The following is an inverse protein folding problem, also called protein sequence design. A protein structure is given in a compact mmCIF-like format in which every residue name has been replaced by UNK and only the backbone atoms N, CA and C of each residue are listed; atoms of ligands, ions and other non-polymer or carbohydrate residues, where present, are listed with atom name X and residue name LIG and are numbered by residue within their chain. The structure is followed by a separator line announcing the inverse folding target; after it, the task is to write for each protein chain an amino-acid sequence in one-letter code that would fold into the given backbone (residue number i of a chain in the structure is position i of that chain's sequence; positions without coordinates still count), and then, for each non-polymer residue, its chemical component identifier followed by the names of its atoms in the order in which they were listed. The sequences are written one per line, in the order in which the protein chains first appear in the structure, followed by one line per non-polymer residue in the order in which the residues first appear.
data_IF_915159563212
#
_entry.id   IF_915159563212
#
_cell.length_a   1.000
_cell.length_b   1.000
_cell.length_c   1.000
_cell.angle_alpha   90.00
_cell.angle_beta   90.00
_cell.angle_gamma   90.00
#
_symmetry.space_group_name_H-M   'P 1'
#
loop_
_entity.id
_entity.type
_entity.pdbx_description
1 polymer ?
#
# COMPACT_ATOMS: atom_id res chain seq x y z
N UNK A 1 28.11 2.33 4.98
CA UNK A 1 27.84 3.49 4.18
C UNK A 1 26.33 3.53 3.31
N UNK A 2 25.70 4.40 4.08
CA UNK A 2 24.16 5.07 3.92
C UNK A 2 24.45 5.72 3.21
N UNK A 3 24.34 5.80 1.72
CA UNK A 3 24.05 6.70 0.70
C UNK A 3 23.05 7.56 0.87
N UNK A 4 23.01 8.38 0.96
CA UNK A 4 21.77 9.35 0.90
C UNK A 4 21.01 9.50 -0.33
N UNK A 5 19.81 8.74 -0.18
CA UNK A 5 18.86 8.81 -1.94
C UNK A 5 18.51 10.33 -1.80
N UNK A 6 18.89 11.10 -3.07
CA UNK A 6 18.73 11.95 -3.18
C UNK A 6 17.12 12.56 -3.25
N UNK A 7 16.73 13.46 -2.37
CA UNK A 7 15.31 13.56 -2.38
C UNK A 7 14.45 13.72 -3.47
N UNK A 8 14.32 13.87 -4.24
CA UNK A 8 13.76 13.65 -5.57
C UNK A 8 13.56 12.06 -5.88
N UNK A 9 14.28 11.28 -5.82
CA UNK A 9 14.35 9.29 -5.61
C UNK A 9 13.55 9.55 -4.70
N UNK A 10 14.26 9.76 -3.30
CA UNK A 10 12.54 9.65 -2.55
C UNK A 10 11.71 9.52 -2.78
N UNK A 11 11.16 10.56 -3.14
CA UNK A 11 9.79 11.45 -3.37
C UNK A 11 9.14 10.47 -4.56
N UNK A 12 9.96 10.34 -5.51
CA UNK A 12 9.80 8.85 -6.80
C UNK A 12 9.16 7.98 -5.92
N UNK A 13 10.12 7.38 -5.07
CA UNK A 13 9.86 6.25 -4.33
C UNK A 13 8.49 6.16 -3.70
N UNK A 14 8.21 7.15 -2.61
CA UNK A 14 7.17 7.70 -1.95
C UNK A 14 5.62 7.54 -2.80
N UNK A 15 5.96 8.17 -3.68
CA UNK A 15 4.45 8.03 -4.82
C UNK A 15 4.37 6.79 -5.35
N UNK A 16 5.38 6.05 -5.39
CA UNK A 16 5.18 4.85 -6.30
C UNK A 16 4.37 3.64 -5.30
N UNK A 17 4.80 3.92 -3.80
CA UNK A 17 5.01 3.06 -2.78
C UNK A 17 3.22 3.25 -2.18
N UNK A 18 2.88 4.55 -1.93
CA UNK A 18 1.70 4.80 -2.00
C UNK A 18 0.40 4.48 -3.09
N UNK A 19 1.04 4.97 -4.63
CA UNK A 19 0.13 4.02 -5.68
C UNK A 19 0.44 2.65 -5.26
N UNK A 20 1.27 1.98 -5.06
CA UNK A 20 1.30 0.67 -4.94
C UNK A 20 0.25 -0.06 -3.80
N UNK A 21 0.58 0.96 -3.10
CA UNK A 21 -0.75 0.79 -1.59
C UNK A 21 -2.50 0.89 -2.19
N UNK A 22 -2.81 1.79 -2.88
CA UNK A 22 -3.96 1.88 -3.75
C UNK A 22 -4.54 1.34 -4.40
N UNK A 23 -3.37 0.50 -5.07
CA UNK A 23 -3.86 -1.02 -5.90
C UNK A 23 -4.21 -2.20 -5.27
N UNK A 24 -3.43 -2.34 -4.14
CA UNK A 24 -3.23 -3.44 -3.32
C UNK A 24 -5.18 -3.60 -2.85
N UNK A 25 -5.08 -1.88 -2.33
CA UNK A 25 -6.66 -1.96 -1.41
C UNK A 25 -7.64 -2.02 -2.78
N UNK A 26 -7.72 -1.70 -3.93
CA UNK A 26 -8.55 -2.57 -5.06
C UNK A 26 -9.20 -4.02 -5.68
N UNK A 27 -7.19 -4.01 -5.23
CA UNK A 27 -7.82 -6.09 -5.34
C UNK A 27 -8.36 -6.92 -4.24
N UNK A 28 -7.84 -6.33 -2.83
CA UNK A 28 -7.62 -6.91 -1.50
C UNK A 28 -9.27 -6.55 -0.84
N UNK A 29 -10.79 -6.84 -2.05
CA UNK A 29 -12.08 -6.03 -1.25
C UNK A 29 -12.44 -7.52 -0.76
N UNK A 30 -13.67 -7.40 0.22
CA UNK A 30 -14.55 -8.15 0.81
C UNK A 30 -15.32 -9.01 -0.50
N UNK A 31 -15.64 -9.79 -0.41
CA UNK A 31 -16.66 -10.76 -1.31
C UNK A 31 -18.30 -10.64 0.05
N UNK A 32 -19.01 -11.58 -0.36
CA UNK A 32 -20.23 -11.43 0.24
C UNK A 32 -20.35 -12.31 0.90
N UNK A 33 -19.12 -13.38 1.07
CA UNK A 33 -18.63 -14.41 2.39
C UNK A 33 -18.33 -13.44 3.36
N UNK A 34 -17.41 -12.39 3.34
CA UNK A 34 -16.84 -11.63 4.06
C UNK A 34 -15.22 -11.98 4.17
N UNK A 35 -14.75 -12.35 3.26
CA UNK A 35 -13.46 -12.75 2.94
C UNK A 35 -12.77 -11.69 2.11
N UNK A 36 -11.45 -11.64 1.79
CA UNK A 36 -10.65 -11.39 0.83
C UNK A 36 -11.27 -12.00 -0.41
N UNK A 37 -11.54 -11.07 -1.97
CA UNK A 37 -11.86 -11.79 -3.22
C UNK A 37 -10.55 -12.44 -3.34
N UNK A 38 -9.52 -11.93 -3.40
CA UNK A 38 -8.28 -12.11 -3.65
C UNK A 38 -7.26 -13.28 -3.53
N UNK A 39 -7.52 -13.20 -2.18
CA UNK A 39 -6.63 -14.30 -1.24
C UNK A 39 -7.65 -15.35 -0.67
N UNK A 40 -8.51 -15.09 -0.44
CA UNK A 40 -9.65 -16.31 0.43
C UNK A 40 -9.61 -15.88 1.50
N UNK A 41 -9.01 -15.39 2.48
CA UNK A 41 -8.69 -14.83 3.90
C UNK A 41 -9.88 -14.10 4.55
N UNK A 42 -10.01 -14.42 6.08
CA UNK A 42 -10.79 -13.53 6.67
C UNK A 42 -10.97 -11.99 6.08
N UNK A 43 -11.68 -10.84 5.93
CA UNK A 43 -11.29 -9.63 5.61
C UNK A 43 -11.66 -8.76 7.01
N UNK A 44 -10.45 -7.71 6.91
CA UNK A 44 -9.61 -7.75 5.93
C UNK A 44 -7.96 -8.63 5.91
N UNK A 45 -7.72 -8.99 5.23
CA UNK A 45 -6.34 -9.55 5.21
C UNK A 45 -4.93 -8.76 5.48
N UNK A 46 -4.38 -9.62 5.77
CA UNK A 46 -2.76 -9.09 6.01
C UNK A 46 -2.69 -7.73 4.11
N UNK A 47 -2.84 -8.54 3.62
CA UNK A 47 -2.41 -7.71 2.54
C UNK A 47 -3.07 -6.29 1.95
N UNK A 48 -4.35 -6.44 2.59
CA UNK A 48 -5.28 -5.68 2.56
C UNK A 48 -4.63 -3.89 3.55
N UNK A 49 -4.22 -4.73 5.19
CA UNK A 49 -3.79 -4.03 6.19
C UNK A 49 -2.66 -3.17 5.92
N UNK A 50 -1.68 -4.22 5.43
CA UNK A 50 -0.15 -3.77 4.39
C UNK A 50 0.12 -2.42 3.75
N UNK A 51 -1.31 -2.20 2.59
CA UNK A 51 -1.83 -1.64 1.80
C UNK A 51 -2.24 -0.11 2.18
N UNK A 52 -3.03 -0.69 3.46
CA UNK A 52 -3.43 0.87 4.23
C UNK A 52 -2.13 1.37 4.53
N UNK A 53 -1.38 0.47 5.51
CA UNK A 53 -0.28 0.99 6.19
C UNK A 53 0.90 1.80 5.24
N UNK A 54 0.83 0.83 3.95
CA UNK A 54 1.80 1.81 2.41
C UNK A 54 1.49 3.38 2.07
N UNK A 55 -0.33 3.36 2.11
CA UNK A 55 -0.87 4.48 1.84
C UNK A 55 -0.49 6.05 3.01
N UNK A 56 -1.07 5.31 4.32
CA UNK A 56 -0.47 6.50 5.68
C UNK A 56 0.99 6.74 6.10
N UNK A 57 2.12 5.42 5.30
CA UNK A 57 3.04 6.30 5.79
C UNK A 57 4.33 7.27 4.68
N UNK A 58 3.48 6.90 3.22
CA UNK A 58 4.32 7.55 2.37
C UNK A 58 3.24 8.72 1.74
N UNK A 59 1.67 8.51 2.23
CA UNK A 59 1.39 9.91 1.25
C UNK A 59 1.14 11.11 1.90
N UNK A 60 1.75 11.63 2.86
CA UNK A 60 2.33 12.98 3.35
C UNK A 60 3.10 13.47 2.61
N UNK A 61 4.70 12.11 1.97
CA UNK A 61 5.85 12.62 1.25
C UNK A 61 5.18 12.65 -0.08
N UNK A 62 4.56 13.08 -0.41
CA UNK A 62 3.80 13.22 -1.94
C UNK A 62 2.79 14.35 -2.28
N UNK A 63 3.07 15.37 -1.41
CA UNK A 63 2.23 16.29 -1.04
C UNK A 63 2.77 17.77 -1.21
#
# INVERSE_FOLDING_TARGET
MGGSIAEQEFDTYAEAQAAYGRHLLGLHRRDGAGCCRDCGRPHPCGERTRAGLLIAHFEDWTS
#
